data_IF_528408062143
#
_entry.id   IF_528408062143
#
_cell.length_a   1.000
_cell.length_b   1.000
_cell.length_c   1.000
_cell.angle_alpha   90.00
_cell.angle_beta   90.00
_cell.angle_gamma   90.00
#
_symmetry.space_group_name_H-M   'P 1'
#
loop_
_entity.id
_entity.type
_entity.pdbx_description
1 polymer ?
#
# COMPACT_ATOMS: atom_id res chain seq x y z
N UNK A 1 -10.63 1.21 2.30
CA UNK A 1 -9.86 1.55 1.16
C UNK A 1 -8.90 1.38 1.85
N UNK A 2 -7.48 0.42 0.96
CA UNK A 2 -6.34 0.26 1.01
C UNK A 2 -5.48 1.41 0.80
N UNK A 3 -4.54 1.96 0.99
CA UNK A 3 -3.56 2.81 0.05
C UNK A 3 -2.33 2.44 0.40
N UNK A 4 -1.32 2.70 -0.23
CA UNK A 4 0.22 2.29 -0.16
C UNK A 4 1.77 3.76 -0.43
N UNK A 5 2.56 3.25 0.75
CA UNK A 5 3.71 4.60 0.64
C UNK A 5 4.19 3.43 -0.52
N UNK A 6 4.22 3.74 -1.40
CA UNK A 6 5.20 3.15 -2.61
C UNK A 6 7.06 3.47 -2.02
N UNK A 7 7.52 4.41 -1.25
CA UNK A 7 8.56 5.05 -0.86
C UNK A 7 8.74 4.36 0.53
N UNK A 8 7.96 3.44 0.69
CA UNK A 8 8.18 3.11 2.07
C UNK A 8 7.97 4.02 2.92
N UNK A 9 8.71 3.76 4.87
CA UNK A 9 8.07 4.34 5.46
C UNK A 9 8.65 5.80 6.08
N UNK A 10 9.68 6.31 5.04
CA UNK A 10 10.11 7.60 5.59
C UNK A 10 9.02 8.58 4.56
N UNK A 11 7.98 8.01 4.13
CA UNK A 11 6.98 9.43 3.56
C UNK A 11 6.19 10.06 4.28
N UNK A 12 6.48 11.37 4.19
CA UNK A 12 6.01 12.29 5.75
C UNK A 12 4.38 11.90 6.03
N UNK A 13 3.69 11.37 4.93
CA UNK A 13 2.11 11.32 4.94
C UNK A 13 2.31 9.83 5.95
N UNK A 14 2.38 9.36 5.78
CA UNK A 14 2.47 7.86 6.45
C UNK A 14 3.45 8.00 7.71
N UNK A 15 4.75 8.40 7.94
CA UNK A 15 4.70 9.04 9.22
C UNK A 15 3.22 9.63 10.05
N UNK A 16 2.93 10.51 9.49
CA UNK A 16 1.65 11.65 10.47
C UNK A 16 0.54 10.08 10.43
N UNK A 17 0.50 9.68 9.89
CA UNK A 17 -0.30 8.92 10.57
C UNK A 17 -0.31 7.40 11.19
N UNK A 18 1.48 7.18 11.18
CA UNK A 18 1.36 6.29 12.40
C UNK A 18 0.98 6.79 14.10
N UNK A 19 0.93 8.52 13.55
CA UNK A 19 0.44 9.03 15.06
C UNK A 19 -0.76 9.52 15.67
N UNK A 20 -1.69 8.84 14.52
CA UNK A 20 -3.33 9.20 14.32
C UNK A 20 -3.81 7.96 14.45
N UNK A 21 -4.95 8.10 15.40
CA UNK A 21 -6.10 6.62 15.19
C UNK A 21 -7.15 6.82 13.91
N UNK A 22 -7.11 8.38 13.18
CA UNK A 22 -8.75 8.33 13.06
C UNK A 22 -7.53 9.87 11.62
N UNK A 23 -8.33 9.83 10.42
CA UNK A 23 -8.25 11.02 9.72
C UNK A 23 -9.19 11.45 8.92
N UNK A 24 -9.28 12.79 8.20
CA UNK A 24 -10.21 12.61 7.24
C UNK A 24 -9.47 12.73 5.88
N UNK A 25 -10.14 11.91 4.62
CA UNK A 25 -9.96 11.43 3.37
C UNK A 25 -10.94 12.33 2.59
N UNK A 26 -10.54 12.66 1.39
CA UNK A 26 -11.42 13.13 0.71
C UNK A 26 -11.48 12.34 -1.01
N UNK A 27 -12.50 11.86 -1.22
CA UNK A 27 -13.11 11.43 -2.54
C UNK A 27 -13.84 11.90 -3.20
N UNK A 28 -13.70 12.76 -4.35
CA UNK A 28 -14.18 13.49 -5.30
C UNK A 28 -14.66 14.89 -4.63
N UNK A 29 -15.63 15.23 -4.88
CA UNK A 29 -16.53 15.96 -3.36
C UNK A 29 -16.77 16.11 -1.97
N UNK A 30 -16.41 14.37 -1.88
CA UNK A 30 -17.13 14.43 -0.59
C UNK A 30 -15.94 14.18 0.37
N UNK A 31 -15.89 14.25 1.74
CA UNK A 31 -15.33 14.11 3.16
C UNK A 31 -15.49 13.46 4.05
N UNK A 32 -14.48 12.58 4.66
CA UNK A 32 -15.18 11.13 4.99
C UNK A 32 -14.07 10.86 6.06
N UNK A 33 -14.74 11.00 7.41
CA UNK A 33 -13.80 10.57 8.44
C UNK A 33 -13.30 9.13 8.66
N UNK A 34 -12.18 8.89 8.77
CA UNK A 34 -11.67 6.99 8.35
C UNK A 34 -10.77 6.75 9.72
N UNK A 35 -11.29 5.62 10.53
CA UNK A 35 -10.19 5.16 11.46
C UNK A 35 -9.06 4.61 10.56
N UNK A 36 -7.56 4.66 11.44
CA UNK A 36 -6.29 4.06 10.31
C UNK A 36 -6.09 2.72 11.13
N UNK A 37 -5.81 1.86 10.36
CA UNK A 37 -4.84 0.68 10.34
C UNK A 37 -3.84 0.57 9.34
N UNK A 38 -2.42 0.22 10.61
CA UNK A 38 -1.85 0.26 9.96
C UNK A 38 -1.34 -1.30 9.95
N UNK A 39 -1.09 -1.59 8.44
CA UNK A 39 -1.30 -2.67 7.95
C UNK A 39 0.95 -3.16 8.07
N UNK A 40 0.52 -4.50 8.97
CA UNK A 40 1.69 -5.39 9.06
C UNK A 40 2.66 -5.48 7.61
N UNK A 41 3.92 -5.93 7.29
CA UNK A 41 4.71 -6.33 6.49
C UNK A 41 3.86 -7.39 5.56
N UNK A 42 3.83 -7.97 6.34
CA UNK A 42 3.29 -9.45 6.14
C UNK A 42 2.07 -9.70 5.29
N UNK A 43 1.33 -8.82 6.23
CA UNK A 43 -0.62 -8.74 5.46
C UNK A 43 -0.57 -8.41 4.39
N UNK A 44 0.81 -7.30 4.08
CA UNK A 44 0.78 -6.26 3.05
C UNK A 44 1.31 -7.10 1.65
N UNK A 45 2.15 -7.76 2.23
CA UNK A 45 2.60 -9.15 1.25
C UNK A 45 1.53 -10.21 0.33
N UNK A 46 0.32 -10.62 1.69
CA UNK A 46 -0.28 -11.23 0.99
C UNK A 46 -1.53 -10.15 0.20
N UNK A 47 -2.07 -9.19 0.69
CA UNK A 47 -2.47 -8.29 -0.09
C UNK A 47 -1.87 -8.41 -1.56
N UNK A 48 -0.38 -7.91 -1.81
CA UNK A 48 0.09 -7.58 -3.10
C UNK A 48 -0.19 -8.71 -4.02
N UNK A 49 0.40 -10.01 -2.86
CA UNK A 49 -0.12 -11.34 -3.63
C UNK A 49 -1.50 -11.53 -4.45
N UNK A 50 -2.44 -10.99 -4.23
CA UNK A 50 -4.23 -10.84 -4.65
C UNK A 50 -4.04 -10.12 -5.27
N UNK A 51 -3.46 -8.92 -5.33
CA UNK A 51 -3.55 -7.86 -6.34
C UNK A 51 -2.99 -8.18 -7.44
N UNK A 52 -2.03 -8.78 -7.59
CA UNK A 52 -0.65 -9.54 -8.66
C UNK A 52 -1.87 -10.24 -9.28
N UNK A 53 -2.26 -11.45 -8.61
CA UNK A 53 -3.07 -12.64 -9.58
C UNK A 53 -4.37 -12.10 -10.25
N UNK A 54 -4.97 -10.66 -9.54
CA UNK A 54 -6.29 -10.08 -10.48
C UNK A 54 -5.58 -9.01 -11.23
N UNK A 55 -4.56 -8.55 -11.19
CA UNK A 55 -4.03 -7.49 -12.04
C UNK A 55 -2.46 -7.84 -12.56
N UNK A 56 -2.19 -8.34 -12.36
CA UNK A 56 -0.36 -8.91 -12.79
C UNK A 56 0.50 -7.68 -14.02
N UNK A 57 -0.26 -7.96 -15.40
CA UNK A 57 0.32 -6.56 -16.07
C UNK A 57 0.38 -5.84 -15.38
N UNK A 58 -0.74 -5.00 -14.54
CA UNK A 58 -0.81 -3.11 -13.80
C UNK A 58 0.16 -3.54 -13.03
N UNK A 59 0.63 -4.96 -12.02
CA UNK A 59 1.44 -5.06 -10.81
C UNK A 59 3.10 -4.64 -11.35
N UNK A 60 3.41 -4.81 -12.81
CA UNK A 60 4.35 -4.71 -12.87
C UNK A 60 4.92 -3.22 -13.59
N UNK A 61 3.70 -2.91 -13.86
CA UNK A 61 3.97 -0.99 -14.08
C UNK A 61 3.53 -0.36 -12.89
N UNK A 62 3.07 -0.61 -11.99
CA UNK A 62 3.41 -0.34 -10.22
C UNK A 62 4.67 -0.38 -9.71
N UNK A 63 5.34 -1.43 -10.04
CA UNK A 63 6.70 -1.24 -9.51
C UNK A 63 7.57 -0.70 -10.35
N UNK A 64 7.60 -0.78 -12.16
CA UNK A 64 8.30 0.12 -12.81
C UNK A 64 8.15 1.62 -12.38
N UNK A 65 7.10 2.20 -11.90
CA UNK A 65 6.81 3.37 -11.80
C UNK A 65 7.47 3.93 -9.99
N UNK A 66 6.98 2.54 -9.44
CA UNK A 66 8.27 3.17 -7.85
C UNK A 66 9.87 2.54 -8.30
N UNK A 67 10.21 1.77 -9.18
CA UNK A 67 11.52 1.95 -9.46
C UNK A 67 11.89 0.94 -9.23
N UNK A 68 11.01 -0.30 -8.67
CA UNK A 68 11.61 -1.56 -8.45
C UNK A 68 11.90 -3.10 -9.23
N UNK A 69 12.82 -3.59 -9.32
CA UNK A 69 12.96 -4.74 -9.84
C UNK A 69 12.19 -5.93 -9.45
N UNK A 70 11.52 -6.27 -10.48
CA UNK A 70 11.28 -7.49 -9.64
C UNK A 70 11.10 -8.46 -10.90
N UNK A 71 10.60 -9.99 -10.47
CA UNK A 71 10.93 -11.23 -11.56
C UNK A 71 9.46 -11.66 -12.31
N UNK A 72 8.58 -11.06 -12.01
CA UNK A 72 7.37 -10.95 -12.49
C UNK A 72 6.30 -12.49 -11.91
N UNK A 73 6.79 -12.90 -10.87
CA UNK A 73 6.46 -13.68 -10.05
C UNK A 73 5.30 -12.97 -9.06
N UNK A 74 4.47 -14.20 -8.54
CA UNK A 74 3.71 -13.57 -7.05
C UNK A 74 4.57 -13.38 -6.46
N UNK A 75 5.59 -14.38 -6.03
CA UNK A 75 6.80 -14.12 -4.59
C UNK A 75 7.83 -12.86 -4.69
N UNK A 76 7.96 -12.67 -5.93
CA UNK A 76 8.83 -10.82 -6.25
C UNK A 76 7.67 -10.11 -6.04
N UNK A 77 6.26 -10.40 -6.25
CA UNK A 77 5.30 -9.13 -5.82
C UNK A 77 5.52 -9.26 -3.97
N UNK A 78 5.07 -10.40 -3.68
CA UNK A 78 5.28 -10.31 -2.07
C UNK A 78 6.22 -9.80 -1.34
N UNK A 79 7.35 -10.15 -1.79
CA UNK A 79 8.80 -9.64 -1.43
C UNK A 79 9.30 -8.53 -1.92
N UNK A 80 8.49 -7.80 -2.67
CA UNK A 80 8.61 -6.47 -2.85
C UNK A 80 7.67 -5.61 -1.99
N UNK A 81 5.87 -5.90 -1.68
CA UNK A 81 5.00 -5.49 -0.57
C UNK A 81 5.67 -5.64 0.64
N UNK A 82 6.64 -7.19 1.23
CA UNK A 82 6.89 -6.85 2.45
C UNK A 82 8.40 -6.00 2.93
N UNK A 83 9.27 -5.75 2.10
CA UNK A 83 10.58 -5.05 2.32
C UNK A 83 10.61 -3.71 1.72
N UNK A 84 9.77 -3.31 1.26
CA UNK A 84 9.83 -1.92 0.60
C UNK A 84 8.47 -1.10 0.90
N UNK A 85 7.30 -1.47 0.69
CA UNK A 85 5.76 -0.93 0.80
C UNK A 85 5.26 -1.09 1.65
N UNK A 86 4.72 0.47 2.78
CA UNK A 86 3.64 0.66 3.41
C UNK A 86 2.33 0.76 3.70
N UNK A 87 1.33 -0.57 3.76
CA UNK A 87 0.19 -0.36 3.70
C UNK A 87 -0.38 0.09 4.98
N UNK A 88 -1.37 1.16 4.55
CA UNK A 88 -2.84 1.75 5.59
C UNK A 88 -4.16 1.28 4.92
N UNK A 89 -4.47 0.60 5.89
CA UNK A 89 -6.10 0.69 5.90
C UNK A 89 -7.20 1.55 6.35
N UNK A 90 -7.61 2.22 5.64
CA UNK A 90 -8.98 3.17 6.20
C UNK A 90 -10.45 2.80 6.46
N UNK A 91 -10.41 2.54 7.41
CA UNK A 91 -11.80 2.16 8.01
C UNK A 91 -12.81 3.26 8.02
N UNK A 92 -14.37 2.82 7.83
CA UNK A 92 -15.37 4.39 7.78
C UNK A 92 -16.67 3.27 8.65
#
# INVERSE_FOLDING_TARGET
MIVVAGYGSRTQWYQNLQHMQTTTIQLGKHKFPVNIEMISPEDGSEIMARYHQRYGKITGVLFSILGYEWDGTEMGARHIARDYLCFVRFLH
#
